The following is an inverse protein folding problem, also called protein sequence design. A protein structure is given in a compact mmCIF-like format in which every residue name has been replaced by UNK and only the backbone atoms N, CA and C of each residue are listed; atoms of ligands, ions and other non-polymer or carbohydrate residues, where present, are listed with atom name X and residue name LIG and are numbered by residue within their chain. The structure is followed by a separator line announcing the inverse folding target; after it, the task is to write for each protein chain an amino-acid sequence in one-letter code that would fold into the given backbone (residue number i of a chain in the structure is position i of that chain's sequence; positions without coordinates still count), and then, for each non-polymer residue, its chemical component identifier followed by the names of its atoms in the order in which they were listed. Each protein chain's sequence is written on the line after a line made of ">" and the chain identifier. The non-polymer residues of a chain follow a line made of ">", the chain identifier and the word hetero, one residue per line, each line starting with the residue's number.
data_IF_074038245907
#
_entry.id   IF_074038245907
#
_cell.length_a   1.000
_cell.length_b   1.000
_cell.length_c   1.000
_cell.angle_alpha   90.00
_cell.angle_beta   90.00
_cell.angle_gamma   90.00
#
_symmetry.space_group_name_H-M   'P 1'
#
loop_
_entity.id
_entity.type
_entity.pdbx_description
1 polymer ?
#
# COMPACT_ATOMS: atom_id res chain seq x y z
N UNK A 1 5.98 -13.00 2.78
CA UNK A 1 5.17 -14.04 3.16
C UNK A 1 4.05 -13.57 3.06
N UNK A 2 2.65 -14.73 2.60
CA UNK A 2 1.65 -14.40 2.84
C UNK A 2 1.01 -13.87 4.09
N UNK A 3 -0.06 -13.29 3.75
CA UNK A 3 -0.86 -13.21 5.41
C UNK A 3 -1.57 -14.02 5.59
N UNK A 4 -1.69 -14.29 7.06
CA UNK A 4 -2.94 -14.91 7.67
C UNK A 4 -4.22 -14.80 6.74
N UNK A 5 -5.24 -15.97 6.34
CA UNK A 5 -6.14 -16.00 5.53
C UNK A 5 -7.53 -15.12 6.77
N UNK A 6 -7.05 -14.98 7.69
CA UNK A 6 -8.07 -14.12 8.38
C UNK A 6 -7.81 -12.43 8.57
N UNK A 7 -6.46 -12.03 7.73
CA UNK A 7 -5.67 -10.79 7.82
C UNK A 7 -6.21 -9.67 6.24
N UNK A 8 -7.25 -9.15 6.76
CA UNK A 8 -7.97 -8.00 5.30
C UNK A 8 -6.63 -7.27 4.52
N UNK A 9 -6.16 -7.70 3.42
CA UNK A 9 -5.43 -7.23 2.47
C UNK A 9 -6.30 -6.67 1.27
N UNK A 10 -5.73 -5.73 0.70
CA UNK A 10 -5.86 -5.11 -0.81
C UNK A 10 -4.75 -5.44 -1.42
N UNK A 11 -5.12 -6.01 -2.55
CA UNK A 11 -3.99 -6.02 -3.70
C UNK A 11 -3.84 -5.03 -5.01
N UNK A 12 -2.88 -4.29 -4.82
CA UNK A 12 -2.58 -3.51 -5.33
C UNK A 12 -1.66 -3.84 -6.74
N UNK A 13 -2.30 -3.31 -7.96
CA UNK A 13 -1.49 -3.79 -9.43
C UNK A 13 -1.48 -2.21 -10.40
N UNK A 14 -0.84 -2.35 -11.12
CA UNK A 14 -0.42 -1.33 -12.31
C UNK A 14 -1.05 -1.01 -12.85
N UNK A 15 -2.37 -1.31 -12.61
CA UNK A 15 -3.34 -1.30 -13.81
C UNK A 15 -3.61 -2.61 -14.62
N UNK A 16 -4.70 -2.37 -15.89
CA UNK A 16 -4.65 -3.42 -16.85
C UNK A 16 -3.55 -3.66 -17.56
N UNK A 17 -3.17 -2.33 -18.20
CA UNK A 17 -1.92 -2.43 -19.25
C UNK A 17 -0.42 -2.26 -18.91
N UNK A 18 -0.12 -2.13 -17.12
CA UNK A 18 0.85 -1.55 -16.44
C UNK A 18 1.41 -0.37 -16.69
N UNK A 19 2.49 0.51 -16.07
CA UNK A 19 3.11 1.28 -16.34
C UNK A 19 3.55 1.67 -17.85
N UNK A 20 3.60 2.47 -18.60
CA UNK A 20 3.96 2.93 -20.22
C UNK A 20 4.15 4.10 -20.16
N UNK A 21 5.12 4.28 -20.99
CA UNK A 21 5.49 5.34 -21.81
C UNK A 21 4.22 6.65 -22.59
N UNK A 22 4.26 7.62 -22.77
CA UNK A 22 3.27 7.39 -23.92
C UNK A 22 3.32 6.96 -25.65
N UNK A 23 4.68 6.91 -25.92
CA UNK A 23 5.06 5.90 -26.80
C UNK A 23 4.91 4.19 -26.86
N UNK A 24 4.01 3.92 -25.72
CA UNK A 24 3.77 2.58 -25.52
C UNK A 24 4.60 1.68 -24.93
N UNK A 25 6.15 1.91 -24.57
CA UNK A 25 6.94 1.24 -23.90
C UNK A 25 6.83 0.74 -22.43
N UNK A 26 7.15 0.00 -21.90
CA UNK A 26 6.79 0.02 -20.44
C UNK A 26 7.80 0.96 -19.54
N UNK A 27 7.55 1.02 -18.14
CA UNK A 27 8.26 1.79 -17.15
C UNK A 27 9.19 0.48 -16.94
N UNK A 28 10.36 1.19 -16.50
CA UNK A 28 11.02 -0.18 -15.48
C UNK A 28 11.55 0.53 -14.04
N UNK A 29 11.54 -0.02 -12.90
CA UNK A 29 12.19 0.30 -12.00
C UNK A 29 11.42 -0.32 -10.64
N UNK A 30 11.25 0.45 -9.60
CA UNK A 30 10.49 -0.09 -8.16
C UNK A 30 9.23 0.40 -7.83
N UNK A 31 8.39 0.13 -7.35
CA UNK A 31 7.18 1.12 -6.83
C UNK A 31 7.48 0.83 -5.18
N UNK A 32 7.33 1.64 -4.63
CA UNK A 32 7.52 1.24 -2.77
C UNK A 32 6.69 1.86 -2.44
N UNK A 33 5.53 1.25 -1.16
CA UNK A 33 4.68 1.32 -0.36
C UNK A 33 5.38 0.99 0.93
N UNK A 34 5.26 2.51 1.72
CA UNK A 34 5.90 3.00 3.15
C UNK A 34 4.60 2.98 3.93
N UNK A 35 4.33 2.09 4.57
CA UNK A 35 2.88 2.64 6.00
C UNK A 35 3.39 3.68 6.43
N UNK A 36 3.02 4.66 6.93
CA UNK A 36 2.15 6.01 7.69
C UNK A 36 1.54 5.58 8.42
N UNK A 37 1.97 5.32 10.48
CA UNK A 37 3.12 5.22 10.83
C UNK A 37 4.25 3.92 10.13
N UNK A 38 5.24 3.84 10.40
CA UNK A 38 6.41 3.21 10.19
C UNK A 38 5.92 1.67 10.68
N UNK A 39 5.14 1.77 11.50
CA UNK A 39 4.57 0.67 12.26
C UNK A 39 2.89 0.42 12.54
N UNK A 40 2.45 -0.74 12.34
CA UNK A 40 1.17 -1.18 12.55
C UNK A 40 1.69 -2.78 13.39
N UNK A 41 0.60 -2.80 14.36
CA UNK A 41 0.39 -3.70 14.99
C UNK A 41 -1.31 -4.60 15.18
N UNK A 42 -0.89 -5.38 15.44
CA UNK A 42 -2.18 -6.51 15.66
C UNK A 42 -1.64 -7.37 17.04
N UNK A 43 -2.76 -7.18 18.10
CA UNK A 43 -2.39 -7.72 19.26
C UNK A 43 -3.03 -9.41 19.16
N UNK A 44 -3.61 -9.36 18.19
CA UNK A 44 -4.51 -10.47 17.99
C UNK A 44 -3.96 -11.59 17.19
N UNK A 45 -3.07 -11.31 16.19
CA UNK A 45 -2.75 -11.88 14.85
C UNK A 45 -0.93 -11.71 15.84
N UNK A 46 -0.57 -11.39 16.62
CA UNK A 46 0.82 -11.20 17.39
C UNK A 46 1.93 -10.54 15.92
N UNK A 47 0.83 -9.77 15.01
CA UNK A 47 1.92 -9.43 13.89
C UNK A 47 1.72 -7.95 13.51
N UNK A 48 3.11 -7.82 13.64
CA UNK A 48 4.10 -6.35 13.13
C UNK A 48 4.02 -6.39 11.86
N UNK A 49 3.29 -5.18 10.99
CA UNK A 49 3.91 -4.43 10.01
C UNK A 49 5.00 -3.60 10.55
N UNK A 50 6.00 -3.86 9.82
CA UNK A 50 7.45 -2.99 9.86
C UNK A 50 7.74 -2.69 8.33
N UNK A 51 8.13 -1.33 7.89
CA UNK A 51 8.92 -1.43 6.75
C UNK A 51 8.33 -1.07 5.53
N UNK A 52 9.12 -0.80 4.78
CA UNK A 52 8.56 -0.97 3.03
C UNK A 52 8.67 -1.93 2.35
N UNK A 53 7.40 -2.36 1.26
CA UNK A 53 6.94 -2.90 0.16
C UNK A 53 7.20 -2.67 -0.97
N UNK A 54 8.81 -3.21 -1.29
CA UNK A 54 8.64 -2.78 -2.99
C UNK A 54 8.25 -3.62 -4.07
N UNK A 55 7.58 -3.15 -4.93
CA UNK A 55 6.99 -3.91 -6.18
C UNK A 55 8.02 -3.72 -6.99
N UNK A 56 8.62 -4.44 -7.76
CA UNK A 56 9.36 -4.52 -8.98
C UNK A 56 8.74 -4.31 -10.73
N UNK A 57 8.53 -3.28 -11.16
CA UNK A 57 7.94 -3.56 -11.99
C UNK A 57 8.58 -4.89 -13.16
N UNK A 58 8.05 -5.59 -13.32
CA UNK A 58 8.36 -6.49 -14.72
C UNK A 58 8.77 -6.34 -16.33
N UNK A 59 9.04 -6.86 -16.92
CA UNK A 59 9.02 -6.65 -18.69
C UNK A 59 8.04 -5.95 -18.81
N UNK A 60 6.37 -6.07 -18.69
CA UNK A 60 5.15 -5.32 -19.24
C UNK A 60 4.90 -4.26 -18.59
N UNK A 61 5.97 -3.73 -17.59
CA UNK A 61 5.67 -2.62 -16.57
C UNK A 61 4.43 -2.95 -15.40
N UNK A 62 4.45 -4.01 -15.54
CA UNK A 62 3.02 -4.75 -14.42
C UNK A 62 3.82 -4.98 -13.12
N UNK A 63 3.36 -4.71 -12.10
CA UNK A 63 3.39 -5.51 -10.90
C UNK A 63 2.23 -6.11 -10.06
N UNK A 64 2.31 -6.69 -8.58
CA UNK A 64 0.82 -6.74 -8.56
C UNK A 64 1.46 -7.24 -6.61
N UNK A 65 0.93 -7.27 -5.74
CA UNK A 65 1.24 -6.77 -4.37
C UNK A 65 0.02 -6.49 -3.33
N UNK A 66 0.28 -7.86 -2.34
CA UNK A 66 -1.10 -7.21 -1.26
C UNK A 66 -0.05 -6.80 0.04
N UNK A 67 -0.69 -6.11 -0.04
CA UNK A 67 -1.02 -4.74 0.68
C UNK A 67 -2.09 -4.86 2.35
N UNK A 68 -1.63 -4.58 3.25
CA UNK A 68 -2.89 -4.60 4.91
C UNK A 68 -3.30 -3.34 4.35
N UNK A 69 -4.76 -3.59 4.48
CA UNK A 69 -5.99 -2.48 4.17
C UNK A 69 -5.65 -1.71 5.15
N UNK A 70 -5.74 -0.27 5.09
CA UNK A 70 -5.56 1.08 6.03
C UNK A 70 -6.57 0.92 7.09
N UNK A 71 -7.72 0.24 7.28
CA UNK A 71 -8.92 0.07 8.21
C UNK A 71 -9.16 -1.35 8.28
N UNK A 72 -8.20 -2.32 8.35
CA UNK A 72 -7.84 -3.78 8.66
C UNK A 72 -8.41 -3.77 10.13
N UNK A 73 -9.03 -5.07 10.17
CA UNK A 73 -10.30 -5.02 11.81
C UNK A 73 -8.32 -5.42 12.63
N UNK A 74 -8.63 -5.25 13.76
CA UNK A 74 -7.99 -5.63 15.17
C UNK A 74 -5.90 -5.15 14.92
N UNK A 75 -6.01 -4.37 13.94
CA UNK A 75 -4.57 -3.04 14.12
C UNK A 75 -4.72 -1.78 14.11
N UNK A 76 -3.17 -1.70 14.54
CA UNK A 76 -4.06 0.08 15.24
C UNK A 76 -2.35 0.47 14.47
N UNK A 77 -2.52 1.85 14.26
CA UNK A 77 -3.75 2.27 13.96
C UNK A 77 -4.73 1.95 13.25
N UNK A 78 -5.91 2.76 13.38
CA UNK A 78 -6.53 2.66 11.78
C UNK A 78 -6.71 3.63 11.20
N UNK A 79 -6.75 4.04 10.06
CA UNK A 79 -6.96 4.92 8.91
C UNK A 79 -6.09 5.59 8.73
N UNK A 80 -4.98 5.19 8.73
CA UNK A 80 -3.36 5.05 8.51
C UNK A 80 -3.16 5.02 7.02
N UNK A 81 -2.02 6.08 6.07
CA UNK A 81 -1.83 5.85 4.58
C UNK A 81 -0.63 5.22 4.49
N UNK A 82 -0.41 4.97 2.84
CA UNK A 82 0.33 4.34 2.51
C UNK A 82 1.48 5.58 1.82
N UNK A 83 2.36 5.91 1.98
CA UNK A 83 3.47 6.80 1.15
C UNK A 83 4.28 5.96 0.05
N UNK A 84 3.55 6.19 -1.24
CA UNK A 84 4.11 5.35 -2.60
C UNK A 84 5.25 6.24 -2.91
N UNK A 85 6.59 5.56 -3.18
CA UNK A 85 7.77 6.06 -3.91
C UNK A 85 7.80 4.97 -5.37
N UNK A 86 7.26 6.00 -6.23
CA UNK A 86 7.00 5.44 -7.78
C UNK A 86 8.97 5.64 -8.24
N UNK A 87 9.98 4.65 -7.94
CA UNK A 87 11.34 4.91 -8.43
C UNK A 87 11.84 4.24 -9.59
N UNK A 88 11.34 5.00 -11.00
CA UNK A 88 11.79 4.80 -12.20
C UNK A 88 12.69 4.81 -12.92
N UNK A 89 13.51 4.30 -13.35
CA UNK A 89 14.74 4.08 -13.85
C UNK A 89 14.99 4.70 -15.46
N UNK A 90 13.91 4.37 -16.07
CA UNK A 90 13.60 5.13 -17.31
C UNK A 90 12.25 5.89 -17.61
N UNK A 91 12.35 6.60 -16.85
CA UNK A 91 11.35 7.70 -16.48
C UNK A 91 11.05 8.85 -15.13
N UNK A 92 10.84 9.87 -15.12
CA UNK A 92 10.57 10.76 -13.52
C UNK A 92 9.78 9.93 -12.69
N UNK A 93 10.29 9.67 -10.84
CA UNK A 93 9.25 8.97 -10.25
C UNK A 93 8.81 10.57 -9.32
N UNK A 94 7.63 9.65 -8.95
CA UNK A 94 6.90 10.59 -8.12
C UNK A 94 6.73 10.01 -6.78
N UNK A 95 6.22 10.87 -5.74
CA UNK A 95 5.95 10.23 -4.53
C UNK A 95 4.66 10.84 -3.93
N UNK A 96 3.39 10.08 -3.42
CA UNK A 96 2.27 11.19 -3.03
C UNK A 96 2.04 9.20 -1.73
N UNK A 97 1.08 10.23 -1.43
CA UNK A 97 -0.04 8.86 -0.54
C UNK A 97 -1.52 8.64 -1.09
N UNK A 98 -1.56 7.36 -0.17
CA UNK A 98 -3.21 6.92 -1.03
C UNK A 98 -3.46 5.56 0.14
N UNK A 99 -4.96 5.86 0.53
CA UNK A 99 -5.63 4.49 1.03
C UNK A 99 -5.82 3.31 0.79
N UNK A 100 -5.89 2.51 1.26
CA UNK A 100 -6.08 1.20 0.60
C UNK A 100 -7.49 0.90 1.50
N UNK A 101 -8.51 0.96 1.28
CA UNK A 101 -9.45 0.40 2.42
C UNK A 101 -9.84 -0.92 2.40
N UNK A 102 -10.34 -1.79 2.83
CA UNK A 102 -10.85 -3.16 2.87
C UNK A 102 -11.96 -4.09 2.32
N UNK A 103 -12.79 -2.70 2.46
CA UNK A 103 -13.63 -2.45 1.14
C UNK A 103 -13.81 -2.43 -0.47
N UNK A 104 -12.29 -2.59 -0.41
CA UNK A 104 -11.75 -2.16 -1.92
C UNK A 104 -10.66 -3.38 -1.95
N UNK A 105 -11.01 -4.63 -1.88
CA UNK A 105 -10.15 -5.72 -1.14
C UNK A 105 -8.61 -6.08 -3.31
N UNK A 106 -9.30 -5.38 -3.94
CA UNK A 106 -8.16 -5.00 -4.91
C UNK A 106 -8.38 -3.64 -6.32
N UNK A 107 -7.48 -2.77 -6.43
CA UNK A 107 -7.11 -1.46 -7.00
C UNK A 107 -6.15 -1.55 -7.73
N UNK A 108 -6.00 -0.52 -8.92
CA UNK A 108 -5.08 -0.39 -9.83
C UNK A 108 -4.30 1.18 -9.04
N UNK A 109 -3.39 1.22 -8.69
CA UNK A 109 -2.90 2.40 -8.48
C UNK A 109 -2.67 3.54 -9.47
N UNK A 110 -3.52 3.77 -10.55
CA UNK A 110 -3.55 4.77 -11.10
C UNK A 110 -4.88 5.09 -10.74
N UNK A 111 -5.70 4.50 -10.25
CA UNK A 111 -6.80 4.55 -10.24
C UNK A 111 -7.30 5.13 -8.94
N UNK A 112 -6.44 5.37 -7.96
CA UNK A 112 -6.59 5.84 -6.85
C UNK A 112 -5.70 7.35 -6.39
N UNK A 113 -6.69 8.16 -5.67
CA UNK A 113 -6.66 9.44 -5.94
C UNK A 113 -5.36 9.40 -4.65
N UNK A 114 -4.18 10.75 -4.86
CA UNK A 114 -3.46 10.93 -3.93
C UNK A 114 -4.32 11.66 -2.68
N UNK A 115 -4.16 10.97 -0.95
CA UNK A 115 -4.45 11.74 -0.05
C UNK A 115 -3.36 12.40 0.61
N UNK A 116 -3.98 13.31 1.64
CA UNK A 116 -2.79 13.89 2.52
C UNK A 116 -2.53 13.04 3.68
N UNK A 117 -1.06 12.79 3.67
CA UNK A 117 -0.63 11.83 5.08
C UNK A 117 -1.08 11.78 5.97
N UNK A 118 -1.35 10.65 6.55
CA UNK A 118 -1.96 10.16 7.86
C UNK A 118 -1.23 8.81 8.49
N UNK A 119 -1.07 9.23 9.52
CA UNK A 119 -0.72 8.39 10.67
C UNK A 119 -2.25 7.24 11.58
N UNK A 120 -2.63 7.41 10.82
CA UNK A 120 -4.00 7.25 11.79
C UNK A 120 -4.43 7.31 12.82
N UNK A 121 -5.64 6.49 13.64
CA UNK A 121 -6.12 6.77 14.79
C UNK A 121 -5.85 5.37 15.53
N UNK A 122 -5.24 5.90 16.60
CA UNK A 122 -4.74 4.64 17.84
C UNK A 122 -6.09 4.24 18.00
N UNK A 123 -6.49 3.02 17.65
CA UNK A 123 -7.82 1.89 18.29
C UNK A 123 -7.55 1.92 19.53
N UNK A 124 -8.58 2.61 20.67
CA UNK A 124 -8.82 2.82 21.98
C UNK A 124 -8.90 1.56 22.63
N UNK A 125 -7.19 1.05 23.68
CA UNK A 125 -7.50 0.35 24.42
C UNK A 125 -7.88 1.16 25.75
N UNK A 126 -9.54 1.63 25.46
CA UNK A 126 -10.19 2.27 26.64
C UNK A 126 -9.63 2.83 27.25
N UNK A 127 -10.00 4.27 26.92
CA UNK A 127 -9.42 4.96 28.14
C UNK A 127 -10.54 5.11 29.43
N UNK A 128 -9.91 4.60 30.22
CA UNK A 128 -11.42 4.57 31.49
C UNK A 128 -10.62 5.99 32.23
N UNK A 129 -11.58 7.22 32.57
CA UNK A 129 -11.68 7.84 33.47
C UNK A 129 -13.28 8.20 33.95
#
# INVERSE_FOLDING_TARGET
>A
MPFPPSVQTVTVTAGATGYRHPDGTPYSGVVRFTPTPARVVSAEYDTILVGTVNASLGASGGFSVALLATDAADFSPTGWTYRVDEEFTNAPGRSYCVRLPAAQPAVALPDLEAVTPSEGTPSDLGSSA
#
